data_IF_306972113609
#
_entry.id   IF_306972113609
#
_cell.length_a   1.000
_cell.length_b   1.000
_cell.length_c   1.000
_cell.angle_alpha   90.00
_cell.angle_beta   90.00
_cell.angle_gamma   90.00
#
_symmetry.space_group_name_H-M   'P 1'
#
loop_
_entity.id
_entity.type
_entity.pdbx_description
1 polymer ?
#
# COMPACT_ATOMS: atom_id res chain seq x y z
N UNK A 1 -4.27 6.77 -10.48
CA UNK A 1 -3.35 6.91 -10.21
C UNK A 1 -3.10 7.67 -8.50
N UNK A 2 -3.26 8.43 -8.63
CA UNK A 2 -3.35 9.60 -7.71
C UNK A 2 -3.87 8.49 -6.40
N UNK A 3 -4.92 7.89 -6.51
CA UNK A 3 -5.60 7.37 -4.93
C UNK A 3 -4.35 6.29 -4.90
N UNK A 4 -3.74 5.77 -5.64
CA UNK A 4 -2.75 4.82 -5.38
C UNK A 4 -1.75 4.93 -5.05
N UNK A 5 -1.71 6.22 -5.22
CA UNK A 5 -0.26 7.34 -4.46
C UNK A 5 -0.54 7.60 -2.94
N UNK A 6 -1.85 7.93 -2.88
CA UNK A 6 -2.25 8.63 -1.65
C UNK A 6 -2.14 6.85 -0.94
N UNK A 7 -2.60 5.75 -0.96
CA UNK A 7 -2.73 4.29 -0.17
C UNK A 7 -0.98 4.25 0.22
N UNK A 8 0.22 4.52 -0.81
CA UNK A 8 1.46 3.93 -0.48
C UNK A 8 1.61 5.13 0.57
N UNK A 9 1.26 6.47 0.66
CA UNK A 9 1.83 7.23 1.27
C UNK A 9 0.91 7.17 2.96
N UNK A 10 0.10 7.09 2.69
CA UNK A 10 -1.15 6.20 4.03
C UNK A 10 -0.18 5.04 4.61
N UNK A 11 0.27 4.13 3.82
CA UNK A 11 0.82 2.96 4.65
C UNK A 11 2.53 3.39 4.84
N UNK A 12 2.68 4.23 4.47
CA UNK A 12 4.24 4.76 5.04
C UNK A 12 3.73 5.17 6.30
N UNK A 13 3.03 6.10 6.14
CA UNK A 13 2.82 6.79 7.98
C UNK A 13 1.97 6.35 8.68
N UNK A 14 0.72 5.57 8.38
CA UNK A 14 0.73 4.81 9.28
C UNK A 14 1.43 2.99 10.20
N UNK A 15 2.39 2.36 9.29
CA UNK A 15 3.01 1.61 9.52
C UNK A 15 2.36 0.65 8.97
N UNK A 16 1.15 0.24 8.54
CA UNK A 16 0.81 -1.02 8.44
C UNK A 16 -0.29 -0.85 7.20
N UNK A 17 -0.48 -2.08 6.36
CA UNK A 17 -1.73 -1.93 5.54
C UNK A 17 -3.13 -1.89 5.89
N UNK A 18 -3.13 -2.67 6.98
CA UNK A 18 -4.52 -2.68 7.79
C UNK A 18 -4.97 -1.05 8.55
N UNK A 19 -4.06 -0.19 8.88
CA UNK A 19 -4.05 0.49 9.53
C UNK A 19 -4.36 1.89 8.29
N UNK A 20 -3.21 1.87 7.05
CA UNK A 20 -3.84 2.29 5.91
C UNK A 20 -5.12 1.88 5.35
N UNK A 21 -5.73 0.85 5.59
CA UNK A 21 -6.89 0.97 5.09
C UNK A 21 -8.33 1.25 5.80
N UNK A 22 -8.08 1.36 7.15
CA UNK A 22 -8.72 2.20 8.03
C UNK A 22 -8.53 3.75 8.04
N UNK A 23 -7.80 4.53 7.91
CA UNK A 23 -7.34 5.65 7.85
C UNK A 23 -8.94 6.20 6.31
N UNK A 24 -8.15 5.64 4.90
CA UNK A 24 -8.64 5.59 4.25
C UNK A 24 -10.10 5.17 3.79
N UNK A 25 -10.77 4.67 4.77
CA UNK A 25 -12.13 3.78 4.58
C UNK A 25 -12.32 2.59 3.87
N UNK A 26 -11.14 2.00 3.71
CA UNK A 26 -11.21 0.90 2.41
C UNK A 26 -10.78 -0.13 3.14
N UNK A 27 -10.67 -1.68 2.62
CA UNK A 27 -10.19 -3.13 3.10
C UNK A 27 -8.92 -2.91 2.37
N UNK A 28 -8.04 -3.69 3.73
CA UNK A 28 -6.86 -4.09 3.34
C UNK A 28 -6.22 -4.64 1.91
N UNK A 29 -7.38 -5.89 1.53
CA UNK A 29 -7.18 -6.19 0.20
C UNK A 29 -6.89 -4.84 -1.09
N UNK A 30 -7.93 -3.80 -0.73
CA UNK A 30 -8.16 -2.75 -1.69
C UNK A 30 -6.57 -2.19 -1.92
N UNK A 31 -6.59 -1.57 -0.54
CA UNK A 31 -4.72 -1.21 -0.38
C UNK A 31 -3.28 -1.74 -1.23
N UNK A 32 -3.83 -3.15 -0.51
CA UNK A 32 -2.84 -4.50 -1.47
C UNK A 32 -2.45 -3.65 -2.91
N UNK A 33 -3.99 -3.90 -3.15
CA UNK A 33 -4.33 -3.65 -5.07
C UNK A 33 -3.52 -2.24 -5.33
N UNK A 34 -4.07 -1.30 -4.67
CA UNK A 34 -3.17 -0.36 -5.39
C UNK A 34 -2.33 0.09 -5.51
N UNK A 35 -1.67 -0.49 -4.12
CA UNK A 35 0.26 -0.39 -4.16
C UNK A 35 0.72 -1.26 -5.49
N UNK A 36 0.08 -2.58 -5.69
CA UNK A 36 0.59 -2.79 -6.70
C UNK A 36 0.71 -2.71 -8.17
N UNK A 37 -0.57 -1.53 -8.37
CA UNK A 37 -0.80 -0.91 -9.51
C UNK A 37 0.29 -0.25 -9.75
N UNK A 38 0.60 0.48 -8.48
CA UNK A 38 1.85 1.93 -8.34
C UNK A 38 3.27 0.96 -8.61
N UNK A 39 3.32 0.03 -7.78
CA UNK A 39 4.65 -1.04 -7.75
C UNK A 39 5.11 -1.18 -9.55
N UNK A 40 3.57 -1.53 -10.51
CA UNK A 40 3.71 -2.04 -11.75
C UNK A 40 3.95 -0.57 -12.86
N UNK A 41 3.29 0.38 -12.93
CA UNK A 41 3.30 1.51 -12.99
C UNK A 41 4.74 2.22 -13.01
N UNK A 42 5.86 1.77 -11.86
CA UNK A 42 7.10 2.36 -11.84
C UNK A 42 8.04 1.37 -12.47
N UNK A 43 7.83 -0.03 -12.56
CA UNK A 43 8.51 -0.99 -12.91
C UNK A 43 9.49 -1.45 -11.23
N UNK A 44 8.74 -1.46 -10.24
CA UNK A 44 9.98 -1.66 -8.95
C UNK A 44 8.87 -2.27 -7.83
N UNK A 45 9.53 -2.89 -6.80
CA UNK A 45 8.98 -2.93 -6.01
C UNK A 45 9.06 -2.37 -4.66
N UNK A 46 7.76 -1.67 -4.05
CA UNK A 46 7.69 -1.05 -3.00
C UNK A 46 7.66 -1.88 -2.00
N UNK A 47 7.12 -2.92 -1.45
CA UNK A 47 6.94 -3.28 -0.29
C UNK A 47 7.92 -4.65 -0.41
N UNK A 48 8.17 -5.06 0.64
CA UNK A 48 9.02 -5.95 0.89
C UNK A 48 8.30 -6.96 1.60
N UNK A 49 8.29 -8.03 0.67
CA UNK A 49 7.00 -9.44 1.15
C UNK A 49 7.82 -10.35 1.72
N UNK A 50 8.77 -10.92 2.14
CA UNK A 50 9.17 -11.42 2.62
C UNK A 50 8.99 -11.36 4.18
N UNK A 51 8.71 -10.26 4.60
CA UNK A 51 8.24 -10.01 6.19
C UNK A 51 7.08 -10.00 6.13
N UNK A 52 5.98 -10.73 7.89
CA UNK A 52 4.93 -10.36 7.64
C UNK A 52 4.49 -9.46 9.13
N UNK A 53 3.52 -8.59 8.69
CA UNK A 53 3.19 -8.33 7.36
C UNK A 53 3.76 -7.08 6.51
N UNK A 54 3.41 -7.38 5.13
CA UNK A 54 4.46 -6.81 4.04
C UNK A 54 5.01 -5.11 4.50
N UNK A 55 6.13 -4.89 4.58
CA UNK A 55 6.25 -3.14 4.89
C UNK A 55 6.88 -2.63 3.36
N UNK A 56 7.14 -1.11 3.50
CA UNK A 56 8.10 -0.79 2.93
C UNK A 56 9.51 -1.15 3.41
#
# INVERSE_FOLDING_TARGET
>A
MLDDLRALVEFAQAGSIARAADRLFRTPSAISRQVQRLEAALGAELLDRSVKPPRL
#
